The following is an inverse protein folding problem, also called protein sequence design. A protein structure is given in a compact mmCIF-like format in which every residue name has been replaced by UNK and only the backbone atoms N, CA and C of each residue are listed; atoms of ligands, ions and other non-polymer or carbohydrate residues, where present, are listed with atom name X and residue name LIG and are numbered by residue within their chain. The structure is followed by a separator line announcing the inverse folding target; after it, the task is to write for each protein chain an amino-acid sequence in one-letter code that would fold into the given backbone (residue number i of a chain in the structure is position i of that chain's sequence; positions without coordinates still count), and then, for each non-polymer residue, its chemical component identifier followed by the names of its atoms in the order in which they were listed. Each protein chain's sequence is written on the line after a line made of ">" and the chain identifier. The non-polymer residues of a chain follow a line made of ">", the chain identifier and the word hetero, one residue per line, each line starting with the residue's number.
data_IF_851443727914
#
_entry.id   IF_851443727914
#
_cell.length_a   1.000
_cell.length_b   1.000
_cell.length_c   1.000
_cell.angle_alpha   90.00
_cell.angle_beta   90.00
_cell.angle_gamma   90.00
#
_symmetry.space_group_name_H-M   'P 1'
#
loop_
_entity.id
_entity.type
_entity.pdbx_description
1 polymer ?
#
# COMPACT_ATOMS: atom_id res chain seq x y z
N UNK A 1 -2.17 18.92 -10.30
CA UNK A 1 -2.92 17.39 -9.61
C UNK A 1 -1.55 16.18 -9.77
N UNK A 2 -0.71 15.91 -8.69
CA UNK A 2 0.33 15.07 -8.65
C UNK A 2 -0.54 13.44 -8.22
N UNK A 3 -0.40 12.72 -9.17
CA UNK A 3 -0.94 10.98 -8.86
C UNK A 3 0.04 10.75 -8.05
N UNK A 4 -0.42 10.45 -7.01
CA UNK A 4 0.10 9.45 -5.81
C UNK A 4 0.98 7.93 -6.42
N UNK A 5 1.61 7.60 -6.42
CA UNK A 5 2.82 6.38 -6.58
C UNK A 5 1.81 5.69 -6.33
N UNK A 6 1.00 5.36 -4.95
CA UNK A 6 0.24 3.99 -4.02
C UNK A 6 -1.30 4.42 -5.11
N UNK A 7 -1.64 4.97 -5.34
CA UNK A 7 -3.19 5.07 -6.21
C UNK A 7 -3.19 4.21 -7.54
N UNK A 8 -1.64 4.60 -8.08
CA UNK A 8 -1.17 3.92 -9.54
C UNK A 8 -0.63 2.00 -9.11
N UNK A 9 -0.16 1.94 -8.17
CA UNK A 9 0.05 0.51 -7.43
C UNK A 9 -1.03 -0.11 -7.30
N UNK A 10 -2.35 0.27 -6.50
CA UNK A 10 -3.73 -0.10 -6.09
C UNK A 10 -4.70 -0.41 -7.69
N UNK A 11 -4.17 0.45 -8.02
CA UNK A 11 -5.48 0.47 -9.50
C UNK A 11 -4.41 -0.86 -10.66
N UNK A 12 -3.48 -0.96 -10.30
CA UNK A 12 -2.58 -2.03 -10.97
C UNK A 12 -2.47 -3.65 -10.77
N UNK A 13 -2.69 -3.53 -9.14
CA UNK A 13 -3.07 -4.89 -8.16
C UNK A 13 -4.35 -5.05 -8.34
N UNK A 14 -5.83 -4.21 -8.54
CA UNK A 14 -6.60 -4.63 -8.67
C UNK A 14 -7.21 -5.34 -9.75
N UNK A 15 -6.49 -4.76 -10.76
CA UNK A 15 -6.12 -5.04 -12.25
C UNK A 15 -6.08 -6.83 -12.52
N UNK A 16 -4.75 -6.71 -11.67
CA UNK A 16 -3.94 -8.16 -11.76
C UNK A 16 -4.76 -9.07 -11.02
N UNK A 17 -5.45 -8.57 -9.76
CA UNK A 17 -6.48 -9.55 -9.11
C UNK A 17 -7.56 -9.94 -9.53
N UNK A 18 -7.98 -8.75 -10.71
CA UNK A 18 -9.47 -9.23 -11.62
C UNK A 18 -9.00 -10.23 -12.94
N UNK A 19 -8.05 -10.09 -13.41
CA UNK A 19 -7.44 -11.05 -14.46
C UNK A 19 -7.03 -12.38 -14.07
N UNK A 20 -6.17 -12.25 -12.54
CA UNK A 20 -6.60 -13.67 -11.73
C UNK A 20 -7.17 -14.75 -11.71
N UNK A 21 -8.70 -13.94 -11.10
CA UNK A 21 -9.96 -14.69 -10.72
C UNK A 21 -10.42 -15.15 -12.02
N UNK A 22 -10.50 -14.55 -13.34
CA UNK A 22 -10.61 -14.81 -14.77
C UNK A 22 -10.26 -16.05 -15.17
N UNK A 23 -9.57 -15.65 -15.98
CA UNK A 23 -8.30 -16.01 -16.91
C UNK A 23 -6.94 -17.15 -16.52
N UNK A 24 -6.73 -16.36 -14.87
CA UNK A 24 -5.25 -16.59 -14.44
C UNK A 24 -4.47 -15.48 -14.81
N UNK A 25 -3.11 -15.25 -14.53
CA UNK A 25 -1.86 -14.57 -14.30
C UNK A 25 -0.78 -15.35 -14.91
N UNK A 26 -0.30 -14.62 -16.13
CA UNK A 26 1.04 -14.97 -16.50
C UNK A 26 2.58 -15.11 -15.26
N UNK A 27 2.87 -15.93 -15.35
CA UNK A 27 4.45 -15.77 -14.66
C UNK A 27 4.93 -14.16 -14.64
N UNK A 28 5.13 -13.74 -15.32
CA UNK A 28 5.50 -12.14 -14.97
C UNK A 28 4.45 -11.09 -14.16
N UNK A 29 3.15 -11.37 -14.45
CA UNK A 29 2.20 -11.11 -13.77
C UNK A 29 2.12 -11.32 -12.72
N UNK A 30 2.48 -12.54 -12.21
CA UNK A 30 2.76 -12.88 -10.42
C UNK A 30 3.59 -12.07 -9.95
N UNK A 31 5.09 -12.05 -10.83
CA UNK A 31 6.12 -11.07 -9.95
C UNK A 31 5.23 -9.77 -9.98
N UNK A 32 5.05 -9.15 -11.17
CA UNK A 32 4.47 -7.79 -11.34
C UNK A 32 3.37 -7.34 -10.01
N UNK A 33 2.69 -8.52 -9.55
CA UNK A 33 1.82 -8.35 -8.59
C UNK A 33 2.48 -8.20 -7.31
N UNK A 34 3.05 -9.17 -7.35
CA UNK A 34 3.77 -9.37 -5.72
C UNK A 34 4.57 -8.11 -5.76
N UNK A 35 5.51 -7.99 -6.79
CA UNK A 35 6.48 -6.24 -6.70
C UNK A 35 5.64 -5.05 -6.01
N UNK A 36 4.58 -4.69 -6.92
CA UNK A 36 3.31 -3.86 -6.35
C UNK A 36 3.06 -3.85 -4.93
N UNK A 37 2.16 -5.08 -4.86
CA UNK A 37 2.11 -5.84 -3.20
C UNK A 37 3.27 -5.31 -2.20
N UNK A 38 4.77 -5.56 -2.36
CA UNK A 38 5.55 -5.37 -1.21
C UNK A 38 6.07 -3.78 -1.35
N UNK A 39 5.96 -2.88 -2.58
CA UNK A 39 5.47 -1.12 -2.49
C UNK A 39 4.47 -0.83 -1.59
N UNK A 40 3.43 -1.19 -1.59
CA UNK A 40 2.01 -1.09 -0.83
C UNK A 40 2.27 -1.26 0.36
N UNK A 41 2.92 -2.18 1.00
CA UNK A 41 3.14 -2.83 2.58
C UNK A 41 4.23 -1.54 2.90
N UNK A 42 5.13 -1.86 2.20
CA UNK A 42 5.88 -0.67 2.51
C UNK A 42 5.47 0.98 2.70
N UNK A 43 4.74 1.57 2.19
CA UNK A 43 4.01 2.53 2.04
C UNK A 43 3.00 2.62 3.57
N UNK A 44 2.66 1.83 3.54
CA UNK A 44 1.51 1.26 4.59
C UNK A 44 2.12 1.44 6.03
N UNK A 45 3.00 0.62 6.06
CA UNK A 45 4.06 0.36 7.41
C UNK A 45 4.66 1.57 7.82
N UNK A 46 4.97 2.56 6.69
CA UNK A 46 5.32 3.69 7.49
C UNK A 46 4.23 4.83 7.85
N UNK A 47 3.41 4.89 7.28
CA UNK A 47 1.81 5.52 7.51
C UNK A 47 1.50 5.04 8.62
N UNK A 48 1.66 3.60 8.97
CA UNK A 48 1.62 3.45 10.46
C UNK A 48 2.35 3.27 11.86
N UNK A 49 3.34 4.02 11.39
CA UNK A 49 4.37 4.45 12.39
C UNK A 49 4.14 5.75 12.43
N UNK A 50 4.09 6.33 11.76
CA UNK A 50 3.55 8.21 11.78
C UNK A 50 2.32 8.00 12.73
N UNK A 51 1.06 7.31 12.55
CA UNK A 51 0.24 7.08 12.85
C UNK A 51 0.46 7.12 14.38
N UNK A 52 1.10 6.41 15.17
CA UNK A 52 1.62 5.37 15.90
C UNK A 52 2.47 6.52 17.08
N UNK A 53 3.45 6.63 16.18
CA UNK A 53 4.59 8.25 17.19
C UNK A 53 3.81 9.33 17.10
N UNK A 54 2.75 9.84 16.48
CA UNK A 54 1.84 11.03 16.59
C UNK A 54 1.11 11.10 17.78
N UNK A 55 -0.09 9.33 18.08
CA UNK A 55 -0.92 8.83 19.25
C UNK A 55 0.46 9.08 20.50
N UNK A 56 1.25 8.63 20.99
CA UNK A 56 2.65 8.62 21.47
C UNK A 56 2.47 9.84 22.12
N UNK A 57 2.70 10.93 21.27
CA UNK A 57 3.04 12.30 21.56
C UNK A 57 2.07 12.91 21.68
N UNK A 58 1.07 12.49 21.52
CA UNK A 58 -0.75 13.30 22.35
C UNK A 58 -1.05 12.83 23.89
N UNK A 59 -0.48 11.47 24.03
CA UNK A 59 -0.30 10.88 25.43
C UNK A 59 0.53 11.93 26.40
N UNK A 60 1.65 11.97 26.18
CA UNK A 60 2.75 12.52 26.31
C UNK A 60 2.68 14.24 26.48
N UNK A 61 1.66 14.63 26.07
CA UNK A 61 1.43 15.99 26.07
C UNK A 61 0.36 15.90 27.93
N UNK A 62 0.99 16.48 28.71
CA UNK A 62 0.58 16.49 29.95
C UNK A 62 -1.04 17.74 29.64
N UNK A 63 -2.15 17.49 29.87
CA UNK A 63 -3.02 18.14 30.00
C UNK A 63 -2.69 19.69 30.09
N UNK A 64 -3.06 20.44 28.87
CA UNK A 64 -3.02 21.90 28.88
C UNK A 64 -4.42 22.32 29.09
#
# INVERSE_FOLDING_TARGET
>A
MSISPIKLFIERINELSRKQRSIGLEEWEHAEQEALRQEYLTYIREQVKVSLSTMQAEESSPLQ
#
